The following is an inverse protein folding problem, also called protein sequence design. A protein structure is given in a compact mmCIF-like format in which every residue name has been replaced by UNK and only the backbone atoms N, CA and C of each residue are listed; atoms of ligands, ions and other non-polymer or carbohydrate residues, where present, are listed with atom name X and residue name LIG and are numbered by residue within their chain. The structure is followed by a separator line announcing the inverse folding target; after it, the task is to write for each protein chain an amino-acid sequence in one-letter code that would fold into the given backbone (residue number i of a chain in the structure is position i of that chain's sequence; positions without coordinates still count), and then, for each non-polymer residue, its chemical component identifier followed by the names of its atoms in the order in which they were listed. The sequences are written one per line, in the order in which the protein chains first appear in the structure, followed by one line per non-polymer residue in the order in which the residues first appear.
data_IF_191975539531
#
_entry.id   IF_191975539531
#
_cell.length_a   1.000
_cell.length_b   1.000
_cell.length_c   1.000
_cell.angle_alpha   90.00
_cell.angle_beta   90.00
_cell.angle_gamma   90.00
#
_symmetry.space_group_name_H-M   'P 1'
#
loop_
_entity.id
_entity.type
_entity.pdbx_description
1 polymer ?
#
# COMPACT_ATOMS: atom_id res chain seq x y z
N UNK A 1 -31.02 57.62 10.30
CA UNK A 1 -29.93 57.29 10.24
C UNK A 1 -29.62 55.86 10.85
N UNK A 2 -29.27 54.97 9.97
CA UNK A 2 -29.15 53.69 10.16
C UNK A 2 -27.78 53.20 8.96
N UNK A 3 -26.86 53.55 9.75
CA UNK A 3 -25.65 53.14 9.00
C UNK A 3 -25.37 51.70 9.25
N UNK A 4 -26.01 50.65 8.53
CA UNK A 4 -26.37 49.11 9.16
C UNK A 4 -24.80 48.65 8.74
N UNK A 5 -23.50 48.60 9.72
CA UNK A 5 -22.78 47.95 10.05
C UNK A 5 -22.23 46.97 9.02
N UNK A 6 -21.60 46.89 8.19
CA UNK A 6 -21.27 45.66 7.05
C UNK A 6 -19.79 45.04 8.23
N UNK A 7 -20.12 44.07 8.81
CA UNK A 7 -19.18 43.16 8.76
C UNK A 7 -17.95 42.99 8.04
N UNK A 8 -16.74 43.71 8.40
CA UNK A 8 -16.00 43.48 7.53
C UNK A 8 -14.87 41.89 8.24
N UNK A 9 -15.90 41.20 7.47
CA UNK A 9 -15.72 39.74 7.22
C UNK A 9 -14.19 39.68 6.92
N UNK A 10 -13.22 39.28 7.86
CA UNK A 10 -12.02 39.39 7.69
C UNK A 10 -11.79 37.66 6.98
N UNK A 11 -12.66 37.13 6.44
CA UNK A 11 -12.31 35.97 5.63
C UNK A 11 -11.16 35.97 4.64
N UNK A 12 -9.36 35.92 5.14
CA UNK A 12 -8.67 36.28 4.13
C UNK A 12 -8.58 35.29 3.27
N UNK A 13 -8.69 35.36 1.91
CA UNK A 13 -9.16 34.64 0.61
C UNK A 13 -7.96 33.86 0.77
N UNK A 14 -7.97 32.61 0.80
CA UNK A 14 -7.34 31.18 0.60
C UNK A 14 -6.53 30.77 -0.92
N UNK A 15 -5.89 30.00 -1.20
CA UNK A 15 -5.78 29.97 -2.54
C UNK A 15 -5.89 28.10 -2.58
N UNK A 16 -6.80 27.72 -3.36
CA UNK A 16 -6.74 26.10 -3.92
C UNK A 16 -5.58 25.45 -4.03
N UNK A 17 -5.37 24.62 -3.48
CA UNK A 17 -3.79 23.54 -3.79
C UNK A 17 -4.07 22.98 -4.80
N UNK A 18 -4.98 22.41 -5.89
CA UNK A 18 -5.57 21.67 -6.62
C UNK A 18 -5.35 22.60 -7.82
N UNK A 19 -5.68 24.09 -8.10
CA UNK A 19 -5.83 24.74 -9.14
C UNK A 19 -5.39 26.12 -9.01
N UNK A 20 -5.01 26.57 -8.01
CA UNK A 20 -4.57 27.70 -7.70
C UNK A 20 -5.77 29.15 -7.38
N UNK A 21 -7.06 28.69 -7.31
CA UNK A 21 -8.10 29.57 -7.69
C UNK A 21 -8.30 29.77 -5.88
N UNK A 22 -8.66 31.53 -6.00
CA UNK A 22 -8.92 31.91 -4.90
C UNK A 22 -10.60 31.38 -3.95
N UNK A 23 -10.21 30.90 -3.21
CA UNK A 23 -11.26 30.38 -2.28
C UNK A 23 -11.59 31.35 -1.10
N UNK A 24 -12.71 31.13 -0.39
CA UNK A 24 -13.01 31.33 1.11
C UNK A 24 -12.08 30.31 2.04
N UNK A 25 -11.93 31.26 3.55
CA UNK A 25 -11.37 30.71 4.33
C UNK A 25 -11.88 29.46 4.74
N UNK A 26 -13.33 29.55 4.93
CA UNK A 26 -14.36 28.07 5.25
C UNK A 26 -14.71 27.72 3.98
N UNK A 27 -14.63 27.77 3.07
CA UNK A 27 -14.77 26.57 1.74
C UNK A 27 -14.39 25.28 1.82
N UNK A 28 -14.97 24.55 1.85
CA UNK A 28 -15.63 23.18 1.95
C UNK A 28 -14.73 22.50 0.93
N UNK A 29 -15.11 22.78 -0.15
CA UNK A 29 -15.07 22.41 -1.80
C UNK A 29 -14.60 23.83 -2.52
N UNK A 30 -13.70 23.65 -4.09
CA UNK A 30 -13.50 24.95 -4.81
C UNK A 30 -14.26 24.75 -5.50
N UNK A 31 -14.96 25.74 -6.13
CA UNK A 31 -15.63 26.15 -7.38
C UNK A 31 -15.23 26.18 -8.09
N UNK A 32 -14.13 26.11 -8.69
CA UNK A 32 -13.04 26.40 -9.94
C UNK A 32 -12.86 24.81 -10.34
N UNK A 33 -12.72 24.16 -9.61
CA UNK A 33 -11.82 22.78 -10.10
C UNK A 33 -12.85 21.65 -9.23
N UNK A 34 -13.74 21.85 -8.00
CA UNK A 34 -14.24 20.85 -7.52
C UNK A 34 -13.45 20.12 -5.92
N UNK A 35 -11.73 20.22 -5.66
CA UNK A 35 -11.18 19.70 -4.83
C UNK A 35 -12.09 20.12 -3.69
N UNK A 36 -12.42 18.80 -2.59
CA UNK A 36 -12.26 19.05 -1.08
C UNK A 36 -11.75 19.71 -0.57
N UNK A 37 -11.57 20.82 0.11
CA UNK A 37 -10.26 21.55 1.04
C UNK A 37 -10.97 21.87 2.50
N UNK A 38 -12.11 20.66 2.97
CA UNK A 38 -12.07 20.67 4.23
C UNK A 38 -11.12 20.36 5.14
N UNK A 39 -9.53 19.90 5.01
CA UNK A 39 -8.46 19.83 5.75
C UNK A 39 -7.87 20.72 6.30
N UNK A 40 -8.47 22.07 5.77
CA UNK A 40 -7.81 23.57 6.38
C UNK A 40 -8.45 24.01 7.53
N UNK A 41 -9.78 23.25 7.84
CA UNK A 41 -10.45 24.00 8.86
C UNK A 41 -10.76 23.24 10.15
N UNK A 42 -9.56 22.32 10.30
CA UNK A 42 -9.70 22.03 11.70
C UNK A 42 -8.75 21.55 12.93
N UNK A 43 -8.07 22.88 12.87
CA UNK A 43 -7.21 23.39 13.69
C UNK A 43 -7.34 24.94 14.02
N UNK A 44 -8.27 24.68 15.11
CA UNK A 44 -8.24 25.89 16.09
C UNK A 44 -9.39 25.17 17.33
N UNK A 45 -8.44 24.97 18.49
CA UNK A 45 -9.30 25.13 19.67
C UNK A 45 -9.08 23.48 20.51
N UNK A 46 -8.01 22.65 20.24
CA UNK A 46 -8.09 21.78 21.39
C UNK A 46 -6.57 22.18 22.44
N UNK A 47 -7.06 22.94 23.61
CA UNK A 47 -5.63 22.98 24.33
C UNK A 47 -6.13 22.21 25.76
N UNK A 48 -5.57 21.36 26.06
CA UNK A 48 -4.99 20.46 26.95
C UNK A 48 -5.92 19.21 26.81
N UNK A 49 -5.18 18.07 26.66
CA UNK A 49 -4.45 17.23 27.39
C UNK A 49 -3.25 16.91 27.10
N UNK A 50 -1.73 16.28 28.28
CA UNK A 50 -0.57 16.63 27.88
C UNK A 50 -0.28 14.79 27.00
N UNK A 51 0.54 15.46 26.55
CA UNK A 51 1.19 14.60 25.33
C UNK A 51 1.22 13.07 25.10
N UNK A 52 0.04 12.54 24.81
CA UNK A 52 -0.29 11.64 23.98
C UNK A 52 -0.26 11.50 22.88
N UNK A 53 -0.09 12.53 22.09
CA UNK A 53 0.69 12.92 20.81
C UNK A 53 2.12 12.01 21.39
N UNK A 54 2.54 10.47 21.43
CA UNK A 54 3.56 9.64 20.86
C UNK A 54 3.89 10.31 19.80
N UNK A 55 5.05 10.98 19.56
CA UNK A 55 5.45 11.42 18.63
C UNK A 55 6.89 10.32 18.51
N UNK A 56 6.43 9.23 17.97
CA UNK A 56 7.22 7.90 17.61
C UNK A 56 8.73 8.83 17.72
N UNK A 57 9.62 8.88 18.47
CA UNK A 57 10.79 9.30 18.37
C UNK A 57 11.47 8.84 16.93
N UNK A 58 12.31 9.57 16.66
CA UNK A 58 13.13 9.62 15.24
C UNK A 58 13.06 8.17 15.05
N UNK A 59 14.03 7.50 16.42
CA UNK A 59 14.98 6.29 16.14
C UNK A 59 13.61 5.19 15.92
N UNK A 60 12.74 5.69 16.37
CA UNK A 60 11.49 4.09 16.34
C UNK A 60 10.75 4.17 15.24
N UNK A 61 10.38 5.44 14.68
CA UNK A 61 9.85 5.52 12.87
C UNK A 61 10.91 4.60 12.36
N UNK A 62 12.89 4.84 12.24
CA UNK A 62 13.91 4.44 11.82
C UNK A 62 13.81 2.95 12.03
N UNK A 63 13.42 2.70 13.34
CA UNK A 63 13.51 1.18 13.28
C UNK A 63 12.34 0.09 12.94
N UNK A 64 11.24 0.95 12.69
CA UNK A 64 9.66 0.66 12.19
C UNK A 64 10.06 0.41 10.67
N UNK A 65 10.81 1.19 9.65
CA UNK A 65 11.40 0.70 8.75
C UNK A 65 12.17 -0.14 8.58
N UNK A 66 13.05 0.17 9.49
CA UNK A 66 13.92 -0.99 9.21
C UNK A 66 13.83 -2.83 9.42
N UNK A 67 12.88 -2.68 10.49
CA UNK A 67 11.72 -3.93 10.46
C UNK A 67 10.97 -4.31 9.93
N UNK A 68 10.43 -3.46 8.92
CA UNK A 68 9.58 -3.55 7.99
C UNK A 68 10.48 -4.10 6.67
N UNK A 69 11.60 -3.40 6.62
CA UNK A 69 12.17 -3.76 5.52
C UNK A 69 13.10 -4.94 5.42
N UNK A 70 13.23 -5.46 6.76
CA UNK A 70 13.90 -7.05 6.85
C UNK A 70 12.85 -7.88 6.87
N UNK A 71 11.87 -7.34 7.28
CA UNK A 71 10.51 -8.58 7.01
C UNK A 71 10.41 -8.82 5.66
N UNK A 72 10.02 -7.93 4.80
CA UNK A 72 10.19 -7.86 3.60
C UNK A 72 10.99 -8.55 2.87
N UNK A 73 12.53 -7.75 3.08
CA UNK A 73 13.66 -9.04 2.58
C UNK A 73 13.51 -10.21 2.93
N UNK A 74 13.04 -10.96 4.07
CA UNK A 74 13.07 -11.80 4.42
C UNK A 74 12.22 -12.81 3.44
N UNK A 75 10.59 -12.24 3.68
CA UNK A 75 9.81 -12.84 2.52
C UNK A 75 9.95 -13.17 1.44
N UNK A 76 10.58 -11.97 1.00
CA UNK A 76 11.05 -12.30 -0.66
C UNK A 76 12.20 -13.87 -0.78
N UNK A 77 13.10 -13.51 -0.07
CA UNK A 77 14.52 -14.12 0.02
C UNK A 77 13.68 -15.83 0.57
N UNK A 78 12.62 -16.35 1.47
CA UNK A 78 11.92 -17.01 1.78
C UNK A 78 11.53 -17.85 0.30
N UNK A 79 10.57 -16.43 0.30
CA UNK A 79 9.72 -17.37 -1.20
C UNK A 79 10.87 -17.39 -2.36
N UNK A 80 11.96 -17.09 -2.91
CA UNK A 80 12.41 -17.50 -3.54
C UNK A 80 13.08 -18.24 -3.49
N UNK A 81 13.32 -19.01 -2.38
CA UNK A 81 14.55 -19.82 -1.56
C UNK A 81 13.01 -21.21 -0.96
N UNK A 82 12.28 -20.83 -1.20
CA UNK A 82 11.31 -22.53 -1.11
C UNK A 82 10.83 -22.52 -2.94
N UNK A 83 11.08 -21.63 -3.67
CA UNK A 83 10.70 -21.91 -5.40
C UNK A 83 11.96 -22.64 -5.59
N UNK A 84 13.16 -22.48 -5.58
CA UNK A 84 14.47 -23.11 -5.43
C UNK A 84 14.76 -24.17 -4.75
N UNK A 85 14.29 -24.52 -4.05
CA UNK A 85 14.22 -25.67 -3.03
C UNK A 85 13.10 -26.30 -3.01
N UNK A 86 11.92 -26.25 -3.83
CA UNK A 86 11.05 -27.06 -3.76
C UNK A 86 11.78 -27.70 -5.36
N UNK A 87 12.11 -29.55 -4.50
CA UNK A 87 12.02 -30.62 -5.11
C UNK A 87 10.69 -31.16 -5.79
N UNK A 88 10.62 -31.45 -7.08
CA UNK A 88 9.32 -32.02 -7.66
C UNK A 88 9.12 -33.48 -6.77
N UNK A 89 8.29 -33.07 -5.81
CA UNK A 89 8.14 -34.45 -4.34
C UNK A 89 8.04 -35.22 -6.34
N UNK A 90 9.14 -36.83 -5.72
CA UNK A 90 9.01 -37.83 -6.98
C UNK A 90 7.48 -38.51 -6.75
N UNK A 91 6.42 -38.49 -7.80
CA UNK A 91 5.45 -38.88 -7.89
C UNK A 91 6.59 -40.36 -7.86
N UNK A 92 5.68 -41.35 -6.87
CA UNK A 92 6.01 -42.56 -6.46
C UNK A 92 5.47 -43.08 -7.53
N UNK A 93 5.94 -43.31 -8.70
CA UNK A 93 5.48 -44.12 -10.35
C UNK A 93 5.84 -45.64 -9.31
N UNK A 94 4.85 -46.54 -8.97
CA UNK A 94 5.35 -47.68 -9.16
C UNK A 94 5.91 -48.62 -10.34
N UNK A 95 7.29 -49.75 -10.24
CA UNK A 95 7.85 -49.87 -10.89
C UNK A 95 7.06 -50.75 -11.97
N UNK A 96 6.70 -49.68 -12.99
CA UNK A 96 6.30 -50.15 -14.45
C UNK A 96 7.28 -51.38 -14.65
N UNK A 97 6.70 -52.96 -14.88
CA UNK A 97 7.42 -53.92 -15.25
C UNK A 97 7.27 -53.90 -16.54
N UNK A 98 7.97 -53.61 -17.39
CA UNK A 98 8.71 -53.88 -18.72
C UNK A 98 8.61 -55.34 -18.84
N UNK A 99 7.67 -55.88 -19.71
CA UNK A 99 7.64 -57.26 -20.18
C UNK A 99 8.21 -57.16 -21.50
N UNK A 100 9.38 -57.01 -21.60
CA UNK A 100 10.44 -57.43 -22.80
C UNK A 100 9.35 -58.52 -23.48
N UNK A 101 8.32 -58.24 -24.43
CA UNK A 101 8.21 -59.27 -26.05
C UNK A 101 9.51 -59.96 -26.52
N UNK A 102 10.00 -60.70 -26.66
CA UNK A 102 11.22 -61.02 -27.70
C UNK A 102 10.63 -61.84 -28.56
N UNK A 103 10.55 -61.47 -29.81
CA UNK A 103 9.85 -62.56 -31.33
C UNK A 103 10.41 -63.95 -31.22
N UNK A 104 9.52 -64.86 -31.51
CA UNK A 104 10.37 -65.95 -31.85
C UNK A 104 10.80 -66.06 -33.05
N UNK A 105 11.83 -66.61 -33.16
CA UNK A 105 12.71 -66.45 -34.88
C UNK A 105 11.78 -67.23 -35.58
N UNK A 106 10.93 -67.19 -36.53
CA UNK A 106 10.61 -67.99 -37.31
C UNK A 106 11.09 -68.46 -38.33
N UNK A 107 11.76 -69.41 -38.39
CA UNK A 107 11.82 -70.13 -39.56
C UNK A 107 11.34 -70.67 -40.93
N UNK A 108 11.51 -70.41 -42.04
CA UNK A 108 10.70 -71.29 -43.27
C UNK A 108 11.79 -71.93 -44.45
N UNK A 109 12.07 -73.09 -44.18
CA UNK A 109 12.24 -73.79 -45.43
C UNK A 109 11.53 -74.37 -45.91
N UNK A 110 11.32 -74.25 -47.29
CA UNK A 110 11.34 -75.31 -48.42
C UNK A 110 12.78 -75.25 -49.23
#
# INVERSE_FOLDING_TARGET
MVEEQVPRSSEEPRHCPACGSRVAAMATTCLMCGADLTEEESTAEEKEEPQARRELPGWARALIVVALALLILSAVSFGLYTLMTAEPKPKDVPPTSTSTSRPPASTPTP
#
